data_IF_548274132388
#
_entry.id   IF_548274132388
#
_cell.length_a   1.000
_cell.length_b   1.000
_cell.length_c   1.000
_cell.angle_alpha   90.00
_cell.angle_beta   90.00
_cell.angle_gamma   90.00
#
_symmetry.space_group_name_H-M   'P 1'
#
loop_
_entity.id
_entity.type
_entity.pdbx_description
1 polymer ?
#
# COMPACT_ATOMS: atom_id res chain seq x y z
N UNK A 1 -6.97 -7.01 -4.87
CA UNK A 1 -6.44 -5.76 -5.57
C UNK A 1 -6.48 -5.02 -6.83
N UNK A 2 -6.04 -5.76 -7.78
CA UNK A 2 -6.57 -5.33 -9.28
C UNK A 2 -8.08 -4.92 -9.40
N UNK A 3 -8.66 -6.00 -9.43
CA UNK A 3 -10.10 -6.05 -9.43
C UNK A 3 -11.05 -4.61 -8.50
N UNK A 4 -10.69 -4.20 -7.92
CA UNK A 4 -10.95 -3.55 -6.87
C UNK A 4 -10.33 -1.91 -7.27
N UNK A 5 -9.33 -1.78 -7.76
CA UNK A 5 -8.57 -0.77 -8.00
C UNK A 5 -9.29 -0.55 -9.59
N UNK A 6 -9.73 -1.45 -10.80
CA UNK A 6 -10.23 -1.10 -11.45
C UNK A 6 -11.53 -0.85 -11.67
N UNK A 7 -12.57 -1.20 -10.62
CA UNK A 7 -13.88 -0.66 -9.90
C UNK A 7 -13.78 0.61 -9.22
N UNK A 8 -12.67 0.98 -8.54
CA UNK A 8 -12.59 2.64 -8.05
C UNK A 8 -11.79 3.35 -9.28
N UNK A 9 -11.49 3.12 -9.92
CA UNK A 9 -10.74 3.90 -11.20
C UNK A 9 -12.27 3.98 -11.99
N UNK A 10 -13.17 3.33 -12.47
CA UNK A 10 -14.07 3.47 -13.06
C UNK A 10 -15.18 4.73 -12.67
N UNK A 11 -15.66 4.98 -10.64
CA UNK A 11 -15.75 5.79 -10.04
C UNK A 11 -15.00 7.26 -9.74
N UNK A 12 -13.69 7.08 -10.65
CA UNK A 12 -12.95 9.00 -10.49
C UNK A 12 -12.36 8.59 -9.32
N UNK A 13 -12.03 7.59 -8.13
CA UNK A 13 -11.48 7.35 -7.09
C UNK A 13 -9.75 7.25 -7.33
N UNK A 14 -8.96 8.39 -7.01
CA UNK A 14 -7.62 7.90 -7.22
C UNK A 14 -7.21 7.80 -6.14
N UNK A 15 -7.36 7.05 -5.00
CA UNK A 15 -6.69 6.17 -3.33
C UNK A 15 -7.00 4.88 -3.79
N UNK A 16 -5.79 3.81 -3.30
CA UNK A 16 -6.31 2.83 -2.84
C UNK A 16 -5.37 2.58 -1.52
N UNK A 17 -6.10 2.17 -0.69
CA UNK A 17 -5.58 1.93 0.80
C UNK A 17 -5.50 0.16 0.78
N UNK A 18 -4.74 -0.69 0.47
CA UNK A 18 -4.17 -1.80 0.90
C UNK A 18 -2.67 -2.16 1.92
N UNK A 19 -3.10 -2.91 2.63
CA UNK A 19 -2.00 -3.39 3.53
C UNK A 19 -1.28 -4.22 3.51
N UNK A 20 -0.29 -4.58 2.70
CA UNK A 20 0.58 -5.80 2.75
C UNK A 20 1.25 -6.39 4.21
N UNK A 21 1.22 -5.79 5.23
CA UNK A 21 1.73 -6.19 6.52
C UNK A 21 0.37 -6.33 6.92
N UNK A 22 -0.39 -7.28 8.05
CA UNK A 22 -0.90 -7.27 8.58
C UNK A 22 -0.96 -7.19 10.37
N UNK A 23 -1.00 -6.19 11.26
CA UNK A 23 -0.79 -6.24 12.24
C UNK A 23 -1.81 -7.43 12.89
N UNK A 24 -1.33 -8.42 14.02
CA UNK A 24 -2.21 -9.83 14.49
C UNK A 24 -1.68 -10.17 15.58
N UNK A 25 -1.80 -10.42 16.92
CA UNK A 25 -1.47 -10.52 17.94
C UNK A 25 -1.82 -12.06 18.05
N UNK A 26 -2.28 -12.60 17.29
CA UNK A 26 -1.70 -14.55 17.67
C UNK A 26 -1.09 -14.54 15.88
N UNK A 27 -0.11 -15.45 16.14
CA UNK A 27 0.76 -16.03 15.15
C UNK A 27 0.20 -16.75 14.30
N UNK A 28 -0.73 -17.57 14.39
CA UNK A 28 -1.59 -18.40 13.36
C UNK A 28 -2.26 -17.21 12.60
N UNK A 29 -2.31 -16.22 12.85
CA UNK A 29 -3.19 -15.24 11.78
C UNK A 29 -2.81 -14.94 10.57
N UNK A 30 -3.30 -14.85 9.75
CA UNK A 30 -2.69 -14.17 8.29
C UNK A 30 -1.44 -13.16 8.40
N UNK A 31 0.05 -12.79 8.43
CA UNK A 31 0.65 -11.79 8.73
C UNK A 31 0.98 -10.98 7.44
N UNK A 32 -0.02 -10.93 6.51
CA UNK A 32 0.27 -9.75 5.23
C UNK A 32 0.76 -11.17 4.23
N UNK A 33 0.95 -10.10 3.00
CA UNK A 33 2.00 -10.83 2.12
C UNK A 33 3.34 -10.06 2.09
N UNK A 34 3.48 -9.51 3.12
CA UNK A 34 4.91 -8.54 3.26
C UNK A 34 5.36 -7.88 1.57
N UNK A 35 6.53 -8.21 1.75
CA UNK A 35 7.41 -7.81 -0.03
C UNK A 35 6.19 -7.87 -0.94
N UNK A 36 5.82 -9.36 -1.08
CA UNK A 36 5.20 -9.51 -2.62
C UNK A 36 4.08 -8.89 -2.04
N UNK A 37 3.25 -7.78 -1.56
CA UNK A 37 1.80 -7.56 -1.42
C UNK A 37 2.32 -6.12 -1.72
N UNK A 38 3.77 -5.82 -1.71
CA UNK A 38 4.28 -4.13 -1.53
C UNK A 38 4.63 -4.16 -2.85
N UNK A 39 4.91 -5.07 -3.67
CA UNK A 39 5.49 -5.74 -5.41
C UNK A 39 3.83 -5.39 -6.07
N UNK A 40 2.96 -6.05 -5.69
CA UNK A 40 1.40 -6.23 -6.04
C UNK A 40 0.77 -4.86 -5.99
N UNK A 41 0.93 -4.11 -4.59
CA UNK A 41 0.84 -2.48 -4.60
C UNK A 41 1.03 -1.77 -5.65
N UNK A 42 2.23 -1.95 -5.73
CA UNK A 42 3.16 -0.68 -7.07
C UNK A 42 2.49 -0.87 -8.26
N UNK A 43 2.56 -2.40 -8.66
CA UNK A 43 2.10 -2.73 -10.18
C UNK A 43 1.00 -2.11 -10.30
N UNK A 44 -0.21 -2.25 -9.43
CA UNK A 44 -1.55 -2.53 -9.64
C UNK A 44 -1.88 -0.17 -9.42
N UNK A 45 -1.65 0.09 -8.56
CA UNK A 45 -1.15 1.76 -8.39
C UNK A 45 -0.63 2.52 -9.56
N UNK A 46 0.48 1.53 -10.35
CA UNK A 46 0.89 2.70 -11.39
C UNK A 46 0.07 2.38 -12.73
N UNK A 47 -0.67 0.92 -12.82
CA UNK A 47 -1.52 0.23 -14.07
C UNK A 47 -2.81 1.50 -13.96
N UNK A 48 -3.32 1.75 -12.77
CA UNK A 48 -4.72 2.71 -12.36
C UNK A 48 -4.00 4.28 -11.92
N UNK A 49 -2.79 4.28 -11.99
CA UNK A 49 -2.39 5.84 -11.81
C UNK A 49 -3.12 6.57 -10.17
N UNK A 50 -2.98 5.73 -9.32
CA UNK A 50 -3.95 6.18 -7.99
C UNK A 50 -2.59 6.50 -6.77
N UNK A 51 -2.97 7.22 -5.75
CA UNK A 51 -2.07 6.89 -4.66
C UNK A 51 -2.24 5.50 -4.07
N UNK A 52 -1.90 5.40 -3.27
CA UNK A 52 -1.76 3.84 -1.94
C UNK A 52 -1.42 4.63 -0.42
N UNK A 53 -2.12 3.86 0.10
CA UNK A 53 -1.71 3.76 2.05
C UNK A 53 -1.66 2.30 2.36
N UNK A 54 -0.81 1.98 2.85
CA UNK A 54 -0.21 1.15 3.32
C UNK A 54 0.35 1.18 4.62
N UNK A 55 0.36 0.08 5.79
CA UNK A 55 0.79 0.27 7.12
C UNK A 55 2.03 -0.57 7.19
N UNK A 56 3.03 0.12 7.64
CA UNK A 56 4.13 -0.45 8.05
C UNK A 56 4.52 -1.02 9.67
N UNK A 57 4.38 -2.13 9.89
CA UNK A 57 4.66 -3.08 11.22
C UNK A 57 5.40 -1.92 12.00
N UNK A 58 6.27 -1.65 11.54
CA UNK A 58 7.00 -0.64 12.94
C UNK A 58 8.44 0.32 11.89
N UNK A 59 9.52 0.41 12.49
CA UNK A 59 10.36 1.13 12.28
C UNK A 59 11.47 0.31 11.32
N UNK A 60 11.12 -1.19 11.16
CA UNK A 60 12.24 -1.60 10.60
C UNK A 60 11.49 -1.45 8.50
N UNK A 61 10.34 -2.05 9.01
CA UNK A 61 9.66 -1.80 7.75
C UNK A 61 9.63 -0.42 6.84
N UNK A 62 9.91 0.60 7.33
CA UNK A 62 10.23 1.75 7.11
C UNK A 62 10.82 1.92 6.05
N UNK A 63 11.94 1.49 5.75
CA UNK A 63 12.89 1.78 4.38
C UNK A 63 12.16 0.79 2.98
N UNK A 64 11.64 0.06 3.43
CA UNK A 64 10.95 -0.54 1.90
C UNK A 64 10.23 -0.53 1.93
N UNK A 65 8.78 0.04 2.90
CA UNK A 65 7.13 0.49 2.58
C UNK A 65 7.64 2.46 2.24
N UNK A 66 8.66 2.59 2.34
CA UNK A 66 8.86 3.97 1.64
C UNK A 66 9.45 4.00 0.49
N UNK A 67 9.94 2.81 0.03
CA UNK A 67 10.85 2.36 -1.22
C UNK A 67 9.69 2.07 -2.47
N UNK A 68 8.22 1.49 -1.97
CA UNK A 68 7.53 0.97 -3.09
C UNK A 68 6.43 1.80 -2.85
N UNK A 69 5.81 2.79 -1.92
CA UNK A 69 5.17 3.93 -1.90
C UNK A 69 5.47 5.27 -2.29
N UNK A 70 6.94 5.06 -2.59
CA UNK A 70 7.65 6.46 -3.27
C UNK A 70 6.84 7.19 -4.29
N UNK A 71 5.82 8.21 -4.42
CA UNK A 71 4.76 9.06 -5.46
C UNK A 71 6.21 9.30 -6.58
N UNK A 72 7.19 8.25 -6.98
CA UNK A 72 7.63 9.14 -8.43
C UNK A 72 6.66 8.60 -9.64
N UNK A 73 5.53 8.58 -9.32
CA UNK A 73 4.32 8.93 -10.18
C UNK A 73 4.89 10.32 -11.16
N UNK A 74 4.25 10.66 -12.12
CA UNK A 74 4.77 11.74 -12.58
C UNK A 74 3.33 12.46 -12.53
N UNK A 75 3.59 13.44 -11.33
CA UNK A 75 2.35 14.62 -11.31
C UNK A 75 1.51 14.66 -10.03
N UNK A 76 2.16 13.71 -9.27
CA UNK A 76 1.12 13.48 -7.79
C UNK A 76 2.90 13.15 -6.06
N UNK A 77 2.41 14.50 -5.88
CA UNK A 77 3.68 14.63 -4.30
C UNK A 77 2.57 14.70 -3.32
N UNK A 78 2.00 12.78 -3.12
CA UNK A 78 2.03 12.68 -1.42
C UNK A 78 1.71 11.52 -0.96
N UNK A 79 2.92 11.28 -0.21
CA UNK A 79 2.33 10.52 0.58
C UNK A 79 1.99 10.18 2.11
N UNK A 80 0.96 9.79 2.22
CA UNK A 80 -0.36 10.18 3.64
C UNK A 80 0.42 8.62 4.84
N UNK A 81 2.14 8.31 4.74
CA UNK A 81 2.47 7.01 5.47
C UNK A 81 1.32 7.28 7.18
N UNK A 82 0.48 6.46 7.26
CA UNK A 82 -0.09 6.45 8.78
C UNK A 82 0.63 5.66 9.28
N UNK A 83 1.51 5.74 10.48
CA UNK A 83 1.83 4.84 11.35
C UNK A 83 1.18 4.98 12.96
N UNK A 84 0.79 3.44 12.99
CA UNK A 84 -0.07 3.04 14.57
C UNK A 84 0.51 2.72 15.04
N UNK A 85 1.81 3.12 15.88
CA UNK A 85 2.11 2.94 16.95
C UNK A 85 1.31 2.24 18.33
N UNK A 86 1.00 0.89 18.71
CA UNK A 86 0.70 0.45 19.54
C UNK A 86 1.95 0.56 20.70
#
# INVERSE_FOLDING_TARGET
MRATAAALAAVGVRTLRSDAFKPCTSPHSFQGLGHAGLEILRTVVNEFNMLDVTEARGVADLPLVTYFTRGDLPGFMTNLLTFHSR
#
